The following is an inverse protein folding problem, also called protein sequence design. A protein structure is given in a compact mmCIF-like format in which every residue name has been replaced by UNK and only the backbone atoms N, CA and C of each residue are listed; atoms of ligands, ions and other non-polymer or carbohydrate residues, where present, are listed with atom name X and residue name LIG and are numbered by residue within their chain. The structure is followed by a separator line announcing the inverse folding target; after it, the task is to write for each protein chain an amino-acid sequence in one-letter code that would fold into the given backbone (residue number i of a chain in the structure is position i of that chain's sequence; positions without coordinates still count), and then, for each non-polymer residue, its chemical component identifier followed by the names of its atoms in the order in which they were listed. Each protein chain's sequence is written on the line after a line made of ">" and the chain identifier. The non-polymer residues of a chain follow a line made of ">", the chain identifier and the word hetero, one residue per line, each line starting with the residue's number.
data_IF_239865084698
#
_entry.id   IF_239865084698
#
_cell.length_a   1.000
_cell.length_b   1.000
_cell.length_c   1.000
_cell.angle_alpha   90.00
_cell.angle_beta   90.00
_cell.angle_gamma   90.00
#
_symmetry.space_group_name_H-M   'P 1'
#
loop_
_entity.id
_entity.type
_entity.pdbx_description
1 polymer ?
#
# COMPACT_ATOMS: atom_id res chain seq x y z
N UNK A 1 28.16 -24.59 32.41
CA UNK A 1 27.46 -24.84 31.67
C UNK A 1 27.33 -23.37 32.10
N UNK A 2 27.95 -22.98 30.61
CA UNK A 2 28.33 -21.24 29.78
C UNK A 2 27.21 -21.01 29.69
N UNK A 3 26.39 -19.56 30.06
CA UNK A 3 25.40 -18.82 29.54
C UNK A 3 26.08 -18.20 28.22
N UNK A 4 25.27 -18.66 27.02
CA UNK A 4 24.95 -18.24 25.65
C UNK A 4 24.64 -16.41 26.21
N UNK A 5 25.40 -15.38 25.83
CA UNK A 5 25.03 -14.34 25.71
C UNK A 5 24.61 -13.88 24.38
N UNK A 6 23.00 -13.70 24.10
CA UNK A 6 22.92 -13.36 22.84
C UNK A 6 22.89 -11.88 22.38
N UNK A 7 23.97 -11.91 21.70
CA UNK A 7 24.32 -11.18 20.73
C UNK A 7 23.30 -10.15 19.31
N UNK A 8 22.67 -9.19 20.00
CA UNK A 8 21.49 -8.23 19.83
C UNK A 8 22.35 -7.68 18.48
N UNK A 9 21.90 -8.00 17.16
CA UNK A 9 22.78 -7.91 15.84
C UNK A 9 21.73 -6.62 15.28
N UNK A 10 21.79 -5.44 15.57
CA UNK A 10 21.41 -4.43 15.22
C UNK A 10 22.01 -4.10 13.99
N UNK A 11 21.83 -4.85 12.89
CA UNK A 11 21.58 -5.03 11.47
C UNK A 11 20.85 -3.57 10.80
N UNK A 12 21.81 -2.61 10.72
CA UNK A 12 21.47 -0.88 10.01
C UNK A 12 20.53 -1.35 8.87
N UNK A 13 19.15 -1.35 9.15
CA UNK A 13 18.09 -1.81 8.11
C UNK A 13 17.85 -0.10 7.26
N UNK A 14 18.75 0.82 7.14
CA UNK A 14 18.82 1.71 6.67
C UNK A 14 19.23 1.70 4.85
N UNK A 15 19.55 0.89 4.24
CA UNK A 15 20.05 0.43 3.08
C UNK A 15 18.84 -0.13 2.39
N UNK A 16 18.14 -0.72 2.32
CA UNK A 16 16.67 -1.03 2.31
C UNK A 16 15.78 0.16 2.33
N UNK A 17 15.40 0.54 2.43
CA UNK A 17 14.71 2.14 2.96
C UNK A 17 14.71 2.89 1.22
N UNK A 18 15.60 3.43 1.16
CA UNK A 18 16.18 4.14 0.37
C UNK A 18 15.79 4.13 -1.35
N UNK A 19 15.84 2.74 -1.81
CA UNK A 19 15.75 2.81 -2.64
C UNK A 19 14.10 2.77 -3.09
N UNK A 20 13.12 2.25 -1.87
CA UNK A 20 11.72 2.12 -1.94
C UNK A 20 11.31 3.07 -1.68
N UNK A 21 12.18 4.07 -1.00
CA UNK A 21 11.46 5.81 -0.81
C UNK A 21 11.80 6.79 -1.90
N UNK A 22 12.33 6.42 -2.88
CA UNK A 22 12.86 7.24 -3.98
C UNK A 22 11.67 6.72 -4.84
N UNK A 23 11.43 5.57 -5.60
CA UNK A 23 10.38 4.81 -6.15
C UNK A 23 8.95 5.75 -6.20
N UNK A 24 8.82 5.47 -4.40
CA UNK A 24 7.28 5.79 -4.08
C UNK A 24 7.32 7.37 -3.88
N UNK A 25 8.03 8.07 -3.55
CA UNK A 25 7.86 9.42 -3.27
C UNK A 25 7.21 9.70 -2.01
N UNK A 26 7.52 9.06 -1.03
CA UNK A 26 7.44 8.89 0.39
C UNK A 26 8.22 9.92 1.24
N UNK A 27 9.14 10.35 0.77
CA UNK A 27 10.10 11.04 1.67
C UNK A 27 10.14 12.69 0.55
N UNK A 28 9.05 12.67 -0.39
CA UNK A 28 8.50 14.09 -0.52
C UNK A 28 8.05 14.88 0.37
N UNK A 29 7.61 16.61 -0.08
CA UNK A 29 7.11 17.03 0.71
C UNK A 29 5.78 17.11 0.67
N UNK A 30 4.86 17.42 1.17
CA UNK A 30 3.41 17.64 1.12
C UNK A 30 2.88 18.09 -0.61
N UNK A 31 3.31 18.92 -0.69
CA UNK A 31 2.82 20.11 -2.24
C UNK A 31 3.44 18.99 -2.99
N UNK A 32 5.00 18.12 -3.29
CA UNK A 32 5.50 18.10 -4.23
C UNK A 32 4.47 16.40 -4.67
N UNK A 33 4.08 15.91 -3.46
CA UNK A 33 2.99 14.68 -4.20
C UNK A 33 1.51 15.25 -4.40
N UNK A 34 1.12 16.20 -4.06
CA UNK A 34 -0.16 16.76 -4.53
C UNK A 34 -0.21 17.07 -6.00
N UNK A 35 1.05 17.88 -6.25
CA UNK A 35 1.61 18.23 -7.78
C UNK A 35 2.04 16.63 -8.53
N UNK A 36 3.02 16.06 -7.95
CA UNK A 36 2.79 14.35 -8.44
C UNK A 36 1.47 14.20 -9.36
N UNK A 37 0.26 13.75 -8.23
CA UNK A 37 -0.79 14.14 -8.21
C UNK A 37 -1.66 14.29 -9.39
N UNK A 38 -1.38 15.32 -9.26
CA UNK A 38 -2.02 16.63 -10.48
C UNK A 38 -1.47 16.54 -11.91
N UNK A 39 -0.09 16.22 -11.63
CA UNK A 39 0.42 15.64 -13.15
C UNK A 39 0.01 14.82 -14.06
N UNK A 40 0.07 13.39 -12.87
CA UNK A 40 -0.75 12.13 -13.54
C UNK A 40 -1.78 12.43 -14.51
N UNK A 41 -3.00 12.99 -13.14
CA UNK A 41 -4.42 13.14 -13.69
C UNK A 41 -4.40 13.69 -14.99
N UNK A 42 -3.47 15.05 -15.14
CA UNK A 42 -3.06 15.68 -16.33
C UNK A 42 -2.64 14.64 -17.84
N UNK A 43 -1.48 13.92 -17.63
CA UNK A 43 -1.27 13.09 -18.77
C UNK A 43 -2.42 11.87 -18.68
N UNK A 44 -2.90 11.31 -17.83
CA UNK A 44 -4.01 10.47 -18.19
C UNK A 44 -4.90 10.88 -18.69
N UNK A 45 -5.62 12.32 -18.50
CA UNK A 45 -6.46 12.59 -19.14
C UNK A 45 -6.15 13.15 -20.61
N UNK A 46 -4.84 13.26 -21.37
CA UNK A 46 -4.52 13.98 -22.17
C UNK A 46 -4.02 12.32 -23.32
N UNK A 47 -4.22 11.45 -22.48
CA UNK A 47 -4.25 10.10 -23.45
C UNK A 47 -6.05 9.70 -23.24
N UNK A 48 -7.11 10.31 -22.57
CA UNK A 48 -8.35 9.92 -23.20
C UNK A 48 -8.56 8.90 -21.43
N UNK A 49 -8.12 9.02 -20.56
CA UNK A 49 -7.69 8.13 -19.68
C UNK A 49 -8.44 8.98 -18.38
N UNK A 50 -9.83 9.45 -18.50
CA UNK A 50 -10.17 10.45 -17.13
C UNK A 50 -11.23 9.38 -16.30
N UNK A 51 -10.75 9.91 -14.70
CA UNK A 51 -11.14 8.99 -13.78
C UNK A 51 -12.58 8.85 -13.83
N UNK A 52 -13.15 7.97 -13.99
CA UNK A 52 -14.84 7.74 -13.76
C UNK A 52 -15.27 7.94 -12.55
N UNK A 53 -15.92 8.83 -11.97
CA UNK A 53 -16.81 9.04 -10.73
C UNK A 53 -18.02 9.26 -10.78
N UNK A 54 -18.89 8.77 -12.16
CA UNK A 54 -20.05 8.77 -12.06
C UNK A 54 -20.81 7.87 -11.65
N UNK A 55 -22.49 7.97 -11.15
CA UNK A 55 -23.17 7.36 -10.06
C UNK A 55 -23.51 6.30 -11.29
N UNK A 56 -23.72 5.96 -12.80
CA UNK A 56 -24.22 4.77 -13.27
C UNK A 56 -22.87 3.48 -13.42
N UNK A 57 -23.43 2.71 -13.81
CA UNK A 57 -22.35 1.27 -14.02
C UNK A 57 -22.17 1.76 -15.43
N UNK A 58 -20.91 1.41 -15.71
CA UNK A 58 -19.83 1.43 -16.83
C UNK A 58 -19.39 -0.16 -17.13
N UNK A 59 -19.46 -0.38 -18.25
CA UNK A 59 -18.87 -1.56 -18.29
C UNK A 59 -17.35 -1.77 -19.26
N UNK A 60 -15.98 -2.10 -18.98
CA UNK A 60 -14.89 -2.42 -19.49
C UNK A 60 -14.31 -3.45 -19.41
N UNK A 61 -13.08 -3.65 -20.18
CA UNK A 61 -11.75 -4.62 -20.32
C UNK A 61 -10.80 -3.47 -19.55
N UNK A 62 -10.29 -4.50 -18.60
CA UNK A 62 -9.33 -3.79 -17.68
C UNK A 62 -7.93 -4.81 -18.62
N UNK A 63 -6.97 -3.51 -18.93
CA UNK A 63 -6.19 -3.63 -20.08
C UNK A 63 -4.85 -3.04 -19.04
N UNK A 64 -4.84 -2.46 -17.46
CA UNK A 64 -3.21 -1.97 -17.19
C UNK A 64 -4.28 -1.18 -15.80
N UNK A 65 -3.17 -1.65 -14.61
CA UNK A 65 -3.35 -1.58 -13.40
C UNK A 65 -2.16 -1.18 -13.20
N UNK A 66 -1.79 -0.14 -12.21
CA UNK A 66 -0.68 0.95 -11.41
C UNK A 66 -0.95 1.31 -10.02
N UNK A 67 -0.02 1.43 -9.16
CA UNK A 67 0.37 1.84 -7.93
C UNK A 67 -0.01 3.50 -7.57
N UNK A 68 -0.88 3.82 -7.13
CA UNK A 68 -0.43 5.22 -7.30
C UNK A 68 -0.76 5.14 -6.02
N UNK A 69 -1.43 7.19 -5.25
CA UNK A 69 -1.46 7.21 -4.69
C UNK A 69 -2.93 8.35 -4.25
N UNK A 70 -4.06 8.71 -3.40
CA UNK A 70 -5.04 9.51 -3.90
C UNK A 70 -4.62 10.32 -2.12
N UNK A 71 -5.23 11.49 -2.44
CA UNK A 71 -5.05 12.32 -0.92
C UNK A 71 -6.78 12.54 -0.17
N UNK A 72 -6.70 11.75 0.61
CA UNK A 72 -7.95 11.37 1.93
C UNK A 72 -8.08 13.11 2.02
N UNK A 73 -8.94 13.45 1.95
CA UNK A 73 -9.46 14.97 2.63
C UNK A 73 -9.69 14.86 4.05
N UNK A 74 -10.71 13.79 4.32
CA UNK A 74 -11.17 13.88 5.87
C UNK A 74 -9.92 12.82 6.88
N UNK A 75 -9.11 12.64 6.16
CA UNK A 75 -8.07 11.84 6.80
C UNK A 75 -7.12 12.78 7.29
N UNK A 76 -6.98 14.20 5.98
CA UNK A 76 -5.74 15.07 5.35
C UNK A 76 -4.14 14.21 5.45
N UNK A 77 -4.46 12.85 4.75
CA UNK A 77 -3.49 11.96 4.33
C UNK A 77 -2.95 11.38 3.30
N UNK A 78 -2.26 11.29 2.49
CA UNK A 78 -2.29 10.25 1.60
C UNK A 78 -2.26 8.41 2.09
N UNK A 79 -3.16 8.03 0.66
CA UNK A 79 -3.15 6.42 0.77
C UNK A 79 -3.20 5.80 -0.17
N UNK A 80 -2.56 4.52 0.02
CA UNK A 80 -2.33 3.82 -1.59
C UNK A 80 -3.37 3.40 -1.75
N UNK A 81 -3.32 3.41 -3.20
CA UNK A 81 -4.62 2.92 -3.96
C UNK A 81 -3.95 2.35 -5.29
N UNK A 82 -4.87 1.54 -6.02
CA UNK A 82 -4.59 1.51 -7.65
C UNK A 82 -5.00 2.12 -8.20
N UNK A 83 -4.72 2.49 -9.75
CA UNK A 83 -5.50 2.94 -10.74
C UNK A 83 -5.38 1.91 -11.66
N UNK A 84 -7.05 1.75 -11.96
CA UNK A 84 -7.55 0.89 -12.71
C UNK A 84 -7.79 1.44 -14.32
N UNK A 85 -7.18 1.14 -15.28
CA UNK A 85 -7.26 1.41 -16.62
C UNK A 85 -8.46 0.23 -17.75
N UNK A 86 -9.31 0.89 -18.09
CA UNK A 86 -10.19 0.08 -18.67
C UNK A 86 -10.22 0.89 -20.26
N UNK A 87 -10.99 -0.16 -21.47
CA UNK A 87 -11.52 0.25 -22.96
C UNK A 87 -12.97 -0.34 -22.72
N UNK A 88 -13.91 0.77 -22.71
CA UNK A 88 -15.12 0.56 -22.57
C UNK A 88 -16.12 -0.54 -23.80
N UNK A 89 -16.97 -0.43 -23.86
CA UNK A 89 -17.80 -1.28 -24.78
C UNK A 89 -17.98 -0.41 -26.16
N UNK A 90 -17.88 1.00 -26.13
CA UNK A 90 -17.62 2.09 -27.27
C UNK A 90 -16.19 2.22 -27.70
N UNK A 91 -15.34 1.58 -27.03
CA UNK A 91 -14.11 1.48 -27.07
C UNK A 91 -13.04 3.00 -26.98
N UNK A 92 -14.13 3.36 -26.14
CA UNK A 92 -13.14 4.76 -25.07
C UNK A 92 -12.35 4.23 -23.96
N UNK A 93 -11.57 5.42 -23.11
CA UNK A 93 -10.94 4.73 -22.11
C UNK A 93 -11.42 5.73 -20.80
N UNK A 94 -11.18 4.86 -19.60
CA UNK A 94 -11.14 5.30 -18.34
C UNK A 94 -10.30 4.75 -17.65
N UNK A 95 -10.68 5.71 -16.46
CA UNK A 95 -9.59 5.06 -15.21
C UNK A 95 -10.42 5.10 -13.65
N UNK A 96 -10.34 4.04 -13.08
CA UNK A 96 -11.19 4.32 -11.82
C UNK A 96 -9.68 4.23 -10.50
N UNK A 97 -9.92 4.69 -9.26
CA UNK A 97 -9.13 4.46 -8.29
C UNK A 97 -9.87 3.76 -7.14
N UNK A 98 -8.92 2.73 -6.68
CA UNK A 98 -9.47 2.08 -5.71
C UNK A 98 -8.15 2.30 -4.70
N UNK A 99 -8.67 2.94 -2.97
CA UNK A 99 -8.00 2.71 -2.07
C UNK A 99 -7.96 1.03 -1.46
N UNK A 100 -6.09 1.20 -1.48
CA UNK A 100 -6.15 -0.54 -1.13
C UNK A 100 -4.81 -0.07 0.69
N UNK A 101 -5.27 -0.79 1.82
CA UNK A 101 -4.56 -0.76 2.82
C UNK A 101 -3.49 -1.53 2.35
N UNK A 102 -2.26 -1.25 2.13
CA UNK A 102 -1.60 -2.78 1.64
C UNK A 102 -0.90 -3.30 3.27
N UNK A 103 -1.04 -4.52 3.14
CA UNK A 103 -0.90 -5.51 4.41
C UNK A 103 0.31 -6.52 3.92
N UNK A 104 1.02 -6.97 5.11
CA UNK A 104 1.82 -8.43 5.73
C UNK A 104 1.62 -8.88 6.58
N UNK A 105 2.35 -10.58 6.71
CA UNK A 105 2.05 -10.91 7.70
C UNK A 105 3.22 -11.35 8.43
N UNK A 106 2.90 -11.40 9.95
CA UNK A 106 3.99 -11.90 11.10
C UNK A 106 3.68 -13.16 11.34
N UNK A 107 4.60 -13.99 10.96
CA UNK A 107 4.85 -15.60 11.72
C UNK A 107 5.00 -15.81 13.37
N UNK A 108 4.71 -15.94 13.82
CA UNK A 108 4.74 -16.11 15.10
C UNK A 108 4.95 -17.69 15.64
N UNK A 109 5.79 -18.00 16.87
CA UNK A 109 6.13 -19.21 17.43
C UNK A 109 4.78 -19.88 18.06
N UNK A 110 4.81 -20.90 18.12
CA UNK A 110 2.96 -21.61 18.17
C UNK A 110 2.79 -20.83 19.51
N UNK A 111 1.86 -20.79 20.05
CA UNK A 111 0.81 -20.45 21.55
C UNK A 111 1.77 -18.78 22.13
N UNK A 112 2.07 -18.00 21.11
CA UNK A 112 3.05 -16.59 21.06
C UNK A 112 2.31 -15.99 20.30
N UNK A 113 1.01 -16.10 19.62
CA UNK A 113 0.73 -15.39 18.69
C UNK A 113 0.33 -13.96 19.56
N UNK A 114 -0.51 -14.26 20.68
CA UNK A 114 -1.07 -13.02 21.69
C UNK A 114 -0.23 -11.85 22.06
N UNK A 115 1.19 -12.67 22.40
CA UNK A 115 2.46 -11.81 22.96
C UNK A 115 2.70 -10.82 21.92
N UNK A 116 2.80 -11.91 20.48
CA UNK A 116 3.79 -11.06 18.84
C UNK A 116 2.35 -9.74 19.03
N UNK A 117 1.08 -9.75 19.13
CA UNK A 117 0.11 -9.00 18.71
C UNK A 117 0.12 -7.83 19.63
N UNK A 118 -0.18 -7.96 21.15
CA UNK A 118 -0.08 -6.99 21.81
C UNK A 118 1.79 -5.97 21.53
N UNK A 119 2.90 -6.54 21.70
CA UNK A 119 3.93 -5.82 21.40
C UNK A 119 3.59 -4.95 20.05
N UNK A 120 3.49 -5.58 18.81
CA UNK A 120 3.18 -4.89 17.65
C UNK A 120 2.40 -4.16 17.87
N UNK A 121 0.77 -4.04 18.06
CA UNK A 121 -0.15 -3.13 18.46
C UNK A 121 0.13 -1.87 19.27
N UNK A 122 0.97 -2.51 20.39
CA UNK A 122 1.57 -1.10 21.28
C UNK A 122 3.04 -0.86 20.80
N UNK A 123 3.49 -1.23 19.38
CA UNK A 123 4.76 -0.84 19.43
C UNK A 123 4.76 0.86 18.31
N UNK A 124 3.93 0.08 17.71
CA UNK A 124 3.43 0.74 16.08
C UNK A 124 2.20 1.32 15.80
N UNK A 125 1.38 1.40 17.11
CA UNK A 125 0.20 2.26 16.77
C UNK A 125 0.00 3.14 16.03
N UNK A 126 0.60 3.97 15.57
CA UNK A 126 0.94 4.93 15.13
C UNK A 126 1.62 5.38 13.65
N UNK A 127 1.75 3.68 13.75
CA UNK A 127 2.55 3.54 12.06
C UNK A 127 1.49 2.46 11.46
N UNK A 128 0.95 1.73 12.22
CA UNK A 128 0.18 0.69 11.18
C UNK A 128 -1.46 1.42 11.14
N UNK A 129 -2.56 1.10 10.10
CA UNK A 129 -3.83 0.79 10.16
C UNK A 129 -4.51 0.30 10.74
N UNK A 130 -4.01 -1.58 11.15
CA UNK A 130 -4.45 -2.07 11.83
C UNK A 130 -3.46 -3.57 11.77
N UNK A 131 -3.67 -3.99 13.39
CA UNK A 131 -2.97 -5.40 13.31
C UNK A 131 -4.03 -6.20 13.93
N UNK A 132 -4.05 -7.21 13.61
CA UNK A 132 -5.22 -8.52 14.03
C UNK A 132 -4.07 -9.80 13.40
N UNK A 133 -5.06 -10.63 14.57
CA UNK A 133 -4.39 -11.64 14.26
C UNK A 133 -5.51 -12.76 13.35
N UNK A 134 -4.68 -13.60 12.87
CA UNK A 134 -5.26 -14.15 11.59
C UNK A 134 -4.73 -15.68 11.47
N UNK A 135 -5.78 -16.69 11.81
CA UNK A 135 -5.17 -18.27 11.36
C UNK A 135 -5.06 -18.45 9.91
N UNK A 136 -3.97 -19.02 9.20
CA UNK A 136 -3.63 -19.21 7.95
C UNK A 136 -3.26 -20.83 8.04
N UNK A 137 -3.76 -20.96 6.88
CA UNK A 137 -3.01 -22.51 6.51
C UNK A 137 -2.14 -22.48 5.89
N UNK A 138 -0.36 -22.61 6.34
CA UNK A 138 0.67 -22.68 5.43
C UNK A 138 1.05 -24.07 4.82
N UNK A 139 0.76 -23.62 3.53
CA UNK A 139 0.50 -24.98 2.43
C UNK A 139 1.52 -25.32 1.67
N UNK A 140 3.44 -24.68 2.63
CA UNK A 140 4.54 -25.05 2.60
C UNK A 140 4.85 -26.15 3.70
N UNK A 141 4.00 -27.50 3.46
CA UNK A 141 5.06 -28.21 4.67
C UNK A 141 4.37 -29.39 4.29
N UNK A 142 5.55 -30.20 3.24
CA UNK A 142 5.26 -31.71 2.88
C UNK A 142 6.94 -32.20 2.63
#
# INVERSE_FOLDING_TARGET
>A
MEEEEFEENAGNNDDFTEDVVASTGLGLSFEKRLERLSQSDRIDQLYGCLRYSAFEERIGWLYNLQPCELFDEDRRRFVSALDLYFIGEIGDRFKISIVYPPYFYVGAKLGRENDVYAYLSKRYHNRCLSCDLLAKEDLGMN
#
